data_IF_924301067398
#
_entry.id   IF_924301067398
#
_cell.length_a   1.000
_cell.length_b   1.000
_cell.length_c   1.000
_cell.angle_alpha   90.00
_cell.angle_beta   90.00
_cell.angle_gamma   90.00
#
_symmetry.space_group_name_H-M   'P 1'
#
loop_
_entity.id
_entity.type
_entity.pdbx_description
1 polymer ?
#
# COMPACT_ATOMS: atom_id res chain seq x y z
N UNK A 1 -56.79 51.12 46.38
CA UNK A 1 -55.96 49.76 46.80
C UNK A 1 -55.56 49.39 46.01
N UNK A 2 -54.24 49.16 45.85
CA UNK A 2 -53.61 48.44 44.34
C UNK A 2 -52.46 47.48 45.25
N UNK A 3 -52.90 46.13 44.92
CA UNK A 3 -52.43 45.52 45.58
C UNK A 3 -51.07 44.83 44.31
N UNK A 4 -50.07 45.45 44.83
CA UNK A 4 -48.80 44.85 43.88
C UNK A 4 -48.40 43.25 44.27
N UNK A 5 -48.21 42.76 43.22
CA UNK A 5 -48.08 41.12 43.30
C UNK A 5 -46.64 40.98 43.23
N UNK A 6 -45.52 40.81 43.91
CA UNK A 6 -44.05 40.86 43.81
C UNK A 6 -43.94 39.22 43.54
N UNK A 7 -43.22 39.01 42.20
CA UNK A 7 -43.06 37.49 41.78
C UNK A 7 -41.57 37.53 42.37
N UNK A 8 -41.56 36.45 42.75
CA UNK A 8 -40.40 35.77 43.25
C UNK A 8 -39.83 35.00 42.20
N UNK A 9 -38.55 35.61 42.05
CA UNK A 9 -38.08 34.59 40.95
C UNK A 9 -37.17 33.53 41.69
N UNK A 10 -37.26 32.27 41.49
CA UNK A 10 -36.30 31.26 41.68
C UNK A 10 -35.50 31.25 41.30
N UNK A 11 -34.48 30.78 42.35
CA UNK A 11 -32.68 30.83 41.87
C UNK A 11 -32.74 29.53 40.70
N UNK A 12 -32.29 29.88 39.32
CA UNK A 12 -31.31 29.23 38.70
C UNK A 12 -30.58 28.13 39.06
N UNK A 13 -30.83 27.65 39.57
CA UNK A 13 -30.51 26.13 39.96
C UNK A 13 -29.28 25.67 38.94
N UNK A 14 -27.99 25.87 39.58
CA UNK A 14 -26.80 25.02 39.29
C UNK A 14 -26.76 23.74 38.12
N UNK A 15 -26.87 24.05 37.08
CA UNK A 15 -26.94 22.45 36.19
C UNK A 15 -26.10 21.40 36.46
N UNK A 16 -26.35 20.34 36.98
CA UNK A 16 -25.71 19.19 37.72
C UNK A 16 -24.57 19.16 36.37
N UNK A 17 -23.16 19.08 37.45
CA UNK A 17 -21.68 18.85 36.51
C UNK A 17 -21.84 17.71 35.57
N UNK A 18 -22.68 16.64 36.06
CA UNK A 18 -22.79 15.48 35.40
C UNK A 18 -23.60 15.13 34.88
N UNK A 19 -24.15 15.92 33.06
CA UNK A 19 -25.52 15.42 32.94
C UNK A 19 -25.29 13.89 31.79
N UNK A 20 -26.20 13.56 32.27
CA UNK A 20 -26.64 11.74 31.48
C UNK A 20 -25.86 11.62 30.01
N UNK A 21 -25.18 13.12 29.46
CA UNK A 21 -24.39 13.09 28.25
C UNK A 21 -23.23 12.90 28.71
N UNK A 22 -22.82 13.69 29.47
CA UNK A 22 -21.46 13.19 30.23
C UNK A 22 -21.17 12.20 30.34
N UNK A 23 -22.01 11.71 31.44
CA UNK A 23 -21.51 10.36 31.74
C UNK A 23 -21.61 9.32 30.57
N UNK A 24 -22.35 9.14 29.77
CA UNK A 24 -22.71 8.45 28.11
C UNK A 24 -21.58 8.46 27.95
N UNK A 25 -20.56 10.12 27.80
CA UNK A 25 -19.25 10.35 26.68
C UNK A 25 -18.43 9.53 27.47
N UNK A 26 -18.17 9.73 28.52
CA UNK A 26 -17.29 8.98 29.78
C UNK A 26 -16.81 7.79 29.43
N UNK A 27 -18.61 7.06 29.34
CA UNK A 27 -18.26 5.22 29.16
C UNK A 27 -17.68 5.49 28.09
N UNK A 28 -18.13 5.32 27.10
CA UNK A 28 -17.49 5.31 25.43
C UNK A 28 -16.26 5.72 25.38
N UNK A 29 -15.60 6.73 25.91
CA UNK A 29 -14.20 7.29 26.24
C UNK A 29 -13.35 5.80 26.87
N UNK A 30 -13.77 5.28 28.32
CA UNK A 30 -13.89 4.50 28.42
C UNK A 30 -13.53 3.23 27.75
N UNK A 31 -14.47 3.04 26.97
CA UNK A 31 -14.59 1.82 26.43
C UNK A 31 -13.16 1.91 24.98
N UNK A 32 -12.92 3.14 24.37
CA UNK A 32 -12.31 3.18 23.79
C UNK A 32 -10.59 3.66 23.89
N UNK A 33 -10.57 4.06 25.05
CA UNK A 33 -9.18 4.35 25.64
C UNK A 33 -8.07 3.14 25.50
N UNK A 34 -8.47 2.19 25.76
CA UNK A 34 -7.38 0.96 25.41
C UNK A 34 -6.93 0.89 23.99
N UNK A 35 -7.71 1.23 23.14
CA UNK A 35 -7.25 1.21 21.93
C UNK A 35 -6.88 2.06 21.67
N UNK A 36 -6.96 3.39 21.98
CA UNK A 36 -5.90 4.21 22.30
C UNK A 36 -4.63 4.48 22.40
N UNK A 37 -4.72 3.78 23.60
CA UNK A 37 -3.60 3.78 24.43
C UNK A 37 -2.69 2.70 23.68
N UNK A 38 -3.06 1.77 23.03
CA UNK A 38 -2.51 0.25 22.19
C UNK A 38 -2.17 1.49 20.90
N UNK A 39 -2.57 2.27 20.23
CA UNK A 39 -2.04 3.22 19.02
C UNK A 39 -1.15 4.06 19.85
N UNK A 40 -1.45 4.78 20.81
CA UNK A 40 -0.02 5.64 21.42
C UNK A 40 0.78 4.58 21.50
N UNK A 41 0.63 3.70 22.25
CA UNK A 41 2.40 2.86 22.33
C UNK A 41 3.06 2.42 21.16
N UNK A 42 2.01 2.05 20.32
CA UNK A 42 2.84 1.05 19.35
C UNK A 42 2.77 2.13 17.71
N UNK A 43 2.28 3.25 17.60
CA UNK A 43 2.49 4.02 16.58
C UNK A 43 3.51 5.73 17.01
N UNK A 44 3.04 6.02 18.19
CA UNK A 44 3.65 6.89 18.82
C UNK A 44 4.77 7.24 19.79
N UNK A 45 5.05 6.01 20.71
CA UNK A 45 6.25 5.69 21.46
C UNK A 45 7.53 5.86 20.28
N UNK A 46 7.52 5.11 19.20
CA UNK A 46 8.57 4.33 18.87
C UNK A 46 8.94 5.53 17.84
N UNK A 47 8.45 6.98 17.44
CA UNK A 47 8.24 7.83 16.99
C UNK A 47 9.90 8.76 17.95
N UNK A 48 10.14 8.38 19.24
CA UNK A 48 11.30 9.10 20.24
C UNK A 48 12.62 8.61 19.40
N UNK A 49 12.25 6.96 18.55
CA UNK A 49 13.56 6.74 17.87
C UNK A 49 13.63 7.51 16.97
N UNK A 50 13.34 8.15 16.28
CA UNK A 50 14.08 9.16 15.35
C UNK A 50 15.03 9.99 16.01
N UNK A 51 15.02 10.22 17.03
CA UNK A 51 16.55 10.82 17.40
C UNK A 51 17.31 10.60 17.30
N UNK A 52 17.87 8.78 16.95
CA UNK A 52 18.84 8.10 16.78
C UNK A 52 19.40 8.40 15.23
N UNK A 53 18.50 9.30 14.26
CA UNK A 53 18.88 9.65 13.44
C UNK A 53 19.86 10.92 13.30
N UNK A 54 20.05 11.40 14.42
CA UNK A 54 20.67 12.90 14.76
C UNK A 54 22.01 12.54 15.37
N UNK A 55 22.19 11.45 16.36
CA UNK A 55 22.69 11.00 17.52
C UNK A 55 23.77 9.60 16.81
N UNK A 56 24.78 8.97 17.41
CA UNK A 56 25.76 8.09 17.15
C UNK A 56 25.08 7.30 18.44
N UNK A 57 23.76 6.27 17.97
CA UNK A 57 23.45 5.19 18.65
C UNK A 57 24.04 4.12 18.69
N UNK A 58 24.45 3.50 19.89
CA UNK A 58 25.24 2.26 20.02
C UNK A 58 24.04 1.56 21.14
N UNK A 59 23.76 -0.04 20.62
CA UNK A 59 23.20 -0.57 21.45
C UNK A 59 23.37 -0.67 22.98
N UNK A 60 22.21 -0.61 23.96
CA UNK A 60 22.93 -0.45 25.55
C UNK A 60 23.12 0.95 26.06
N UNK A 61 23.16 1.90 25.70
CA UNK A 61 23.12 3.17 25.34
C UNK A 61 21.86 3.61 25.96
N UNK A 62 21.51 4.79 27.03
CA UNK A 62 20.27 5.76 26.71
C UNK A 62 20.66 6.54 26.40
N UNK A 63 18.96 7.04 25.61
CA UNK A 63 19.02 8.12 25.00
C UNK A 63 19.56 9.36 25.01
N UNK A 64 19.45 9.54 26.70
CA UNK A 64 19.82 10.77 26.91
C UNK A 64 21.62 10.82 27.24
N UNK A 65 21.95 10.03 27.26
CA UNK A 65 23.67 9.80 26.34
C UNK A 65 24.22 9.47 25.37
N UNK A 66 23.41 10.05 24.36
CA UNK A 66 23.77 10.12 23.17
C UNK A 66 24.74 11.24 22.77
N UNK A 67 25.98 10.62 21.45
CA UNK A 67 26.47 11.94 20.87
C UNK A 67 25.85 12.07 19.98
N UNK A 68 25.30 13.47 19.57
CA UNK A 68 24.55 14.26 18.59
C UNK A 68 25.30 14.93 17.87
N UNK A 69 25.54 14.04 16.54
CA UNK A 69 25.96 13.97 15.75
C UNK A 69 25.25 14.82 14.17
N UNK A 70 23.85 15.20 14.61
CA UNK A 70 23.42 16.65 13.84
C UNK A 70 22.68 15.29 12.64
N UNK A 71 22.89 15.80 11.21
CA UNK A 71 22.68 15.04 10.02
C UNK A 71 23.82 14.57 9.20
N UNK A 72 24.85 14.23 9.71
CA UNK A 72 25.66 13.19 9.33
C UNK A 72 25.44 12.46 8.75
N UNK A 73 24.20 11.15 9.24
CA UNK A 73 23.69 10.17 8.89
C UNK A 73 22.79 10.27 7.14
N UNK A 74 22.39 11.52 7.71
CA UNK A 74 21.49 12.07 6.24
C UNK A 74 22.72 12.33 5.21
N UNK A 75 24.03 13.24 5.25
CA UNK A 75 24.77 13.04 4.15
C UNK A 75 25.48 12.15 3.73
N UNK A 76 26.12 11.02 4.72
CA UNK A 76 26.52 9.98 4.60
C UNK A 76 25.55 8.66 3.84
N UNK A 77 24.60 8.84 3.52
CA UNK A 77 23.33 8.33 2.86
C UNK A 77 23.14 8.71 1.22
N UNK A 78 23.66 10.09 1.07
CA UNK A 78 23.91 10.73 -0.18
C UNK A 78 25.45 11.01 -0.64
N UNK A 79 26.06 10.76 0.07
CA UNK A 79 28.24 10.72 -0.26
C UNK A 79 28.47 9.62 -1.67
N UNK A 80 27.32 9.17 -1.68
CA UNK A 80 27.45 8.02 -3.15
C UNK A 80 29.13 6.89 -2.65
N UNK A 81 29.14 6.67 -1.14
CA UNK A 81 30.01 5.73 -1.12
C UNK A 81 28.94 4.63 -0.36
N UNK A 82 28.62 3.94 -1.59
CA UNK A 82 27.54 2.97 -1.15
C UNK A 82 26.72 2.28 -1.90
N UNK A 83 25.86 1.27 -1.62
CA UNK A 83 24.81 0.69 -2.54
C UNK A 83 23.68 1.53 -2.60
N UNK A 84 23.34 2.59 -1.72
CA UNK A 84 21.77 3.30 -1.51
C UNK A 84 21.45 3.70 -2.83
N UNK A 85 22.44 4.24 -3.69
CA UNK A 85 21.69 4.67 -5.28
C UNK A 85 21.27 3.42 -6.38
N UNK A 86 22.43 2.36 -6.19
CA UNK A 86 21.75 1.07 -6.32
C UNK A 86 20.05 0.70 -5.91
N UNK A 87 20.24 0.71 -4.81
CA UNK A 87 18.79 0.58 -4.06
C UNK A 87 17.63 1.67 -4.09
N UNK A 88 17.90 2.61 -4.81
CA UNK A 88 17.01 3.90 -4.63
C UNK A 88 16.71 3.52 -6.40
N UNK A 89 17.56 3.06 -7.35
CA UNK A 89 17.27 3.00 -8.64
C UNK A 89 16.09 1.48 -8.67
N UNK A 90 16.30 0.48 -8.04
CA UNK A 90 15.59 -0.71 -7.97
C UNK A 90 14.20 -0.53 -7.09
N UNK A 91 14.25 0.45 -6.67
CA UNK A 91 13.11 0.93 -5.33
C UNK A 91 12.73 1.79 -6.40
N UNK A 92 12.79 2.97 -7.13
CA UNK A 92 12.17 3.56 -8.19
C UNK A 92 11.42 2.90 -9.24
N UNK A 93 12.47 2.15 -10.28
CA UNK A 93 12.06 1.25 -11.35
C UNK A 93 10.91 -0.07 -11.21
N UNK A 94 10.72 -0.32 -9.81
CA UNK A 94 10.03 -1.85 -9.25
C UNK A 94 8.34 -0.31 -9.09
N UNK A 95 8.60 0.36 -8.51
CA UNK A 95 7.33 1.15 -8.07
C UNK A 95 6.88 1.86 -9.33
N UNK A 96 7.67 2.41 -10.12
CA UNK A 96 6.96 2.77 -11.52
C UNK A 96 6.62 2.00 -12.53
N UNK A 97 6.82 0.87 -12.58
CA UNK A 97 6.03 0.02 -12.75
C UNK A 97 5.00 -0.56 -12.14
N UNK A 98 4.85 -0.80 -10.97
CA UNK A 98 3.84 -0.72 -10.36
C UNK A 98 2.67 0.60 -10.25
N UNK A 99 3.35 1.97 -10.48
CA UNK A 99 2.24 2.48 -10.82
C UNK A 99 1.68 2.47 -12.05
N UNK A 100 2.48 2.53 -13.26
CA UNK A 100 2.06 2.35 -14.73
C UNK A 100 1.22 0.76 -15.39
N UNK A 101 0.93 0.06 -14.10
CA UNK A 101 0.05 -1.46 -14.08
C UNK A 101 -1.00 -1.08 -13.45
N UNK A 102 -0.86 -0.19 -13.00
CA UNK A 102 -2.43 0.26 -11.88
C UNK A 102 -3.24 0.27 -12.68
N UNK A 103 -3.84 0.20 -13.40
CA UNK A 103 -5.18 0.00 -14.58
C UNK A 103 -5.55 -1.58 -14.24
N UNK A 104 -4.85 -2.62 -14.12
CA UNK A 104 -4.87 -3.70 -14.38
C UNK A 104 -6.21 -4.24 -13.77
N UNK A 105 -6.06 -3.79 -12.09
CA UNK A 105 -7.05 -3.98 -11.39
C UNK A 105 -8.41 -3.78 -11.65
N UNK A 106 -8.56 -2.57 -12.56
CA UNK A 106 -9.66 -1.94 -12.74
C UNK A 106 -10.19 -2.78 -14.21
N UNK A 107 -9.15 -2.87 -14.92
CA UNK A 107 -9.46 -3.72 -16.33
C UNK A 107 -10.18 -5.30 -16.08
N UNK A 108 -9.48 -5.98 -14.69
CA UNK A 108 -10.24 -7.29 -14.03
C UNK A 108 -11.44 -6.88 -13.73
N UNK A 109 -11.33 -5.84 -13.31
CA UNK A 109 -13.19 -5.94 -12.03
C UNK A 109 -13.96 -5.35 -13.02
N UNK A 110 -13.77 -4.54 -14.15
CA UNK A 110 -14.79 -4.77 -15.73
C UNK A 110 -15.25 -5.76 -16.14
N UNK A 111 -13.90 -6.55 -16.90
CA UNK A 111 -14.54 -7.86 -17.33
C UNK A 111 -15.01 -8.76 -16.47
N UNK A 112 -14.91 -8.75 -15.36
CA UNK A 112 -15.57 -9.73 -15.00
C UNK A 112 -16.86 -9.43 -14.13
N UNK A 113 -17.07 -7.92 -14.38
CA UNK A 113 -18.47 -7.54 -14.18
C UNK A 113 -19.22 -7.82 -15.73
N UNK A 114 -18.77 -7.84 -16.70
CA UNK A 114 -19.47 -7.44 -17.81
C UNK A 114 -19.77 -9.49 -17.90
N UNK A 115 -18.78 -10.38 -17.87
CA UNK A 115 -19.05 -11.52 -17.66
C UNK A 115 -20.28 -12.21 -17.20
N UNK A 116 -21.06 -11.64 -16.51
CA UNK A 116 -22.27 -11.65 -15.30
C UNK A 116 -23.40 -11.15 -16.65
N UNK A 117 -23.32 -10.86 -18.18
CA UNK A 117 -24.85 -10.52 -18.50
C UNK A 117 -25.15 -11.77 -19.34
N UNK A 118 -24.52 -13.30 -18.89
CA UNK A 118 -25.32 -14.26 -19.32
C UNK A 118 -24.95 -15.62 -18.50
N UNK A 119 -24.11 -15.59 -17.55
CA UNK A 119 -23.74 -16.62 -16.97
C UNK A 119 -23.69 -16.30 -15.51
N UNK A 120 -24.55 -17.41 -15.22
CA UNK A 120 -25.05 -16.93 -13.70
C UNK A 120 -24.19 -16.28 -12.45
N UNK A 121 -24.39 -15.24 -11.79
CA UNK A 121 -23.56 -14.35 -10.67
C UNK A 121 -22.69 -15.36 -9.81
N UNK A 122 -23.03 -16.41 -10.15
CA UNK A 122 -22.22 -17.88 -9.62
C UNK A 122 -20.74 -18.11 -10.12
N UNK A 123 -20.61 -17.66 -11.41
CA UNK A 123 -19.33 -17.88 -12.25
C UNK A 123 -18.63 -16.13 -12.20
N UNK A 124 -19.40 -15.50 -12.02
CA UNK A 124 -18.88 -14.30 -11.54
C UNK A 124 -18.09 -14.37 -10.28
N UNK A 125 -18.35 -14.62 -9.67
CA UNK A 125 -18.06 -14.78 -7.82
C UNK A 125 -17.03 -16.06 -7.46
N UNK A 126 -16.90 -16.96 -8.38
CA UNK A 126 -15.81 -17.94 -8.95
C UNK A 126 -14.65 -17.54 -9.02
N UNK A 127 -14.60 -16.98 -10.25
CA UNK A 127 -13.61 -15.86 -10.78
C UNK A 127 -12.97 -14.80 -9.91
N UNK A 128 -13.95 -13.84 -8.91
CA UNK A 128 -13.32 -12.96 -7.87
C UNK A 128 -12.11 -14.12 -7.04
N UNK A 129 -13.33 -14.61 -6.81
CA UNK A 129 -12.66 -15.08 -5.74
C UNK A 129 -11.23 -16.20 -6.10
N UNK A 130 -11.62 -16.47 -6.74
CA UNK A 130 -10.01 -17.43 -7.68
C UNK A 130 -8.61 -16.29 -8.29
N UNK A 131 -9.30 -15.28 -8.25
CA UNK A 131 -8.30 -13.87 -8.48
C UNK A 131 -7.87 -13.68 -8.01
N UNK A 132 -8.56 -13.36 -6.30
CA UNK A 132 -8.21 -13.09 -5.13
C UNK A 132 -7.66 -13.70 -4.27
N UNK A 133 -7.89 -14.43 -4.50
CA UNK A 133 -6.54 -16.06 -3.73
C UNK A 133 -5.48 -15.74 -3.53
N UNK A 134 -4.38 -15.48 -4.65
CA UNK A 134 -2.95 -15.97 -4.70
C UNK A 134 -2.71 -14.77 -3.40
N UNK A 135 -3.91 -13.44 -2.86
CA UNK A 135 -3.31 -12.48 -2.14
C UNK A 135 -3.24 -13.59 -0.67
N UNK A 136 -3.78 -13.98 -0.11
CA UNK A 136 -3.43 -15.04 1.12
C UNK A 136 -2.77 -15.47 1.42
N UNK A 137 -1.88 -16.04 0.21
CA UNK A 137 -0.34 -16.65 0.35
C UNK A 137 0.44 -16.41 0.63
N UNK A 138 1.42 -16.76 1.71
CA UNK A 138 2.40 -15.86 2.13
C UNK A 138 3.64 -15.76 1.11
N UNK A 139 4.70 -14.97 1.17
CA UNK A 139 5.78 -14.84 0.05
C UNK A 139 6.35 -16.12 0.13
N UNK A 140 6.56 -16.36 1.50
CA UNK A 140 7.45 -17.46 1.58
C UNK A 140 6.97 -18.75 0.41
N UNK A 141 5.33 -18.96 0.54
CA UNK A 141 5.13 -19.76 -0.25
C UNK A 141 5.14 -19.76 -1.30
N UNK A 142 4.88 -18.60 -2.29
CA UNK A 142 4.68 -18.49 -3.62
C UNK A 142 6.40 -18.53 -3.71
N UNK A 143 7.44 -18.07 -2.90
CA UNK A 143 8.44 -18.08 -3.51
C UNK A 143 8.75 -19.94 -4.06
N UNK A 144 8.38 -20.72 -3.17
CA UNK A 144 8.49 -21.90 -2.79
C UNK A 144 8.03 -22.64 -3.96
N UNK A 145 7.03 -22.23 -4.03
CA UNK A 145 6.04 -22.79 -5.40
C UNK A 145 7.12 -22.25 -6.95
N UNK A 146 7.52 -21.34 -7.09
CA UNK A 146 7.91 -20.87 -8.32
C UNK A 146 9.10 -21.53 -8.18
N UNK A 147 9.98 -21.69 -6.99
CA UNK A 147 11.49 -22.73 -6.88
C UNK A 147 11.31 -24.35 -7.65
N UNK A 148 9.91 -24.55 -6.98
CA UNK A 148 10.05 -25.54 -7.60
C UNK A 148 9.27 -26.24 -8.80
N UNK A 149 9.08 -24.95 -9.59
CA UNK A 149 8.47 -24.88 -11.75
C UNK A 149 9.75 -24.48 -12.21
N UNK A 150 10.89 -23.84 -11.36
CA UNK A 150 11.88 -23.12 -12.37
C UNK A 150 13.21 -23.95 -11.85
N UNK A 151 12.82 -24.71 -11.02
CA UNK A 151 14.36 -25.95 -10.40
C UNK A 151 15.09 -25.92 -11.76
N UNK A 152 16.28 -25.92 -11.86
CA UNK A 152 16.93 -26.60 -12.85
C UNK A 152 16.81 -28.37 -13.22
N UNK A 153 16.86 -28.90 -12.25
CA UNK A 153 16.64 -30.51 -12.13
C UNK A 153 15.87 -30.70 -12.53
N UNK A 154 14.54 -30.21 -11.89
CA UNK A 154 13.34 -31.25 -12.34
C UNK A 154 12.47 -30.60 -12.30
N UNK A 155 12.15 -28.79 -12.55
CA UNK A 155 11.66 -28.22 -12.76
C UNK A 155 10.40 -28.22 -13.72
N UNK A 156 9.11 -28.24 -13.25
CA UNK A 156 7.69 -28.34 -14.46
C UNK A 156 8.01 -27.42 -15.30
N UNK A 157 8.46 -26.34 -15.40
CA UNK A 157 8.39 -25.49 -16.81
C UNK A 157 9.65 -25.81 -17.61
N UNK A 158 10.69 -25.89 -16.88
CA UNK A 158 11.78 -26.14 -17.64
C UNK A 158 11.47 -27.73 -18.62
N UNK A 159 10.62 -28.06 -17.94
CA UNK A 159 10.73 -29.81 -18.78
C UNK A 159 9.70 -29.76 -19.74
N UNK A 160 8.68 -28.68 -19.78
CA UNK A 160 7.66 -28.79 -20.66
C UNK A 160 8.16 -27.86 -21.65
N UNK A 161 9.18 -26.52 -21.32
CA UNK A 161 9.71 -25.41 -22.20
C UNK A 161 11.07 -26.58 -22.98
N UNK A 162 12.03 -27.23 -22.60
CA UNK A 162 12.46 -28.41 -23.08
C UNK A 162 11.84 -29.52 -23.90
N UNK A 163 10.72 -29.95 -23.57
CA UNK A 163 10.29 -30.96 -24.64
C UNK A 163 9.11 -29.91 -25.66
N UNK A 164 9.20 -28.90 -25.84
CA UNK A 164 8.97 -27.98 -26.88
C UNK A 164 9.81 -27.87 -27.67
N UNK A 165 10.68 -27.60 -27.58
CA UNK A 165 12.02 -27.68 -28.36
C UNK A 165 12.38 -25.76 -27.70
N UNK A 166 11.64 -25.01 -27.23
CA UNK A 166 11.57 -23.49 -26.41
C UNK A 166 13.00 -22.96 -26.24
N UNK A 167 13.83 -24.11 -25.40
CA UNK A 167 15.04 -23.79 -24.96
C UNK A 167 15.86 -24.91 -25.11
N UNK A 168 17.48 -24.95 -24.54
CA UNK A 168 18.24 -25.65 -25.10
C UNK A 168 18.66 -26.55 -23.90
N UNK A 169 18.39 -25.72 -22.91
CA UNK A 169 19.06 -25.84 -21.35
C UNK A 169 18.26 -25.40 -20.41
N UNK A 170 17.92 -25.78 -19.23
CA UNK A 170 17.21 -25.57 -17.99
C UNK A 170 17.48 -24.54 -17.41
N UNK A 171 16.70 -23.30 -17.36
CA UNK A 171 16.80 -22.08 -17.08
C UNK A 171 16.75 -21.51 -15.62
N UNK A 172 16.84 -21.25 -14.66
CA UNK A 172 16.69 -20.94 -13.18
C UNK A 172 16.24 -19.16 -13.29
N UNK A 173 15.25 -19.00 -13.45
CA UNK A 173 14.62 -17.11 -13.73
C UNK A 173 14.65 -16.61 -12.28
N UNK A 174 14.60 -17.41 -11.32
CA UNK A 174 15.10 -16.68 -9.52
C UNK A 174 16.62 -16.49 -9.41
N UNK A 175 17.40 -16.79 -10.34
CA UNK A 175 19.18 -16.20 -10.01
C UNK A 175 19.29 -15.76 -10.98
N UNK A 176 18.81 -15.32 -12.42
CA UNK A 176 18.71 -14.49 -13.96
C UNK A 176 18.14 -12.88 -12.93
N UNK A 177 19.69 -12.41 -12.57
CA UNK A 177 19.50 -10.77 -12.17
C UNK A 177 18.78 -9.87 -13.66
N UNK A 178 18.98 -10.12 -15.25
CA UNK A 178 18.76 -9.40 -16.32
C UNK A 178 16.78 -9.30 -16.09
N UNK A 179 16.41 -10.59 -15.94
CA UNK A 179 14.97 -11.07 -15.91
C UNK A 179 14.31 -10.56 -14.45
N UNK A 180 15.38 -10.54 -13.24
CA UNK A 180 14.35 -9.93 -11.86
C UNK A 180 13.62 -9.12 -11.86
N UNK A 181 13.65 -8.13 -12.61
CA UNK A 181 12.81 -7.01 -12.46
C UNK A 181 11.24 -7.60 -13.05
N UNK A 182 11.38 -7.79 -14.17
CA UNK A 182 9.94 -8.41 -14.87
C UNK A 182 9.19 -9.49 -14.31
N UNK A 183 10.27 -10.66 -13.60
CA UNK A 183 9.76 -11.75 -13.01
C UNK A 183 9.10 -11.08 -11.64
N UNK A 184 9.59 -10.22 -10.57
CA UNK A 184 9.21 -9.73 -9.29
C UNK A 184 7.68 -8.99 -10.08
N UNK A 185 7.78 -7.88 -10.80
CA UNK A 185 6.55 -7.37 -11.34
C UNK A 185 5.47 -8.45 -11.90
N UNK A 186 6.26 -9.06 -12.53
CA UNK A 186 4.22 -10.34 -13.28
C UNK A 186 4.50 -11.14 -11.65
N UNK A 187 5.03 -11.41 -10.83
CA UNK A 187 4.38 -12.17 -9.83
C UNK A 187 3.52 -11.14 -8.25
N UNK A 188 4.21 -9.97 -8.69
CA UNK A 188 3.19 -9.06 -7.82
C UNK A 188 1.70 -8.68 -8.01
N UNK A 189 1.57 -8.67 -10.03
CA UNK A 189 0.63 -8.64 -10.62
C UNK A 189 -0.20 -9.31 -10.21
N UNK A 190 0.28 -10.88 -10.40
CA UNK A 190 -0.55 -11.84 -10.60
C UNK A 190 -0.95 -12.36 -8.94
N UNK A 191 -0.05 -11.63 -7.84
CA UNK A 191 -0.70 -11.79 -6.36
C UNK A 191 -1.43 -10.91 -6.42
N UNK A 192 -1.50 -9.79 -6.72
CA UNK A 192 -1.99 -8.46 -5.75
C UNK A 192 -3.21 -8.70 -6.68
N UNK A 193 -3.23 -8.01 -8.04
CA UNK A 193 -4.41 -7.44 -9.26
C UNK A 193 -5.97 -7.99 -8.92
N UNK A 194 -5.86 -9.46 -8.24
CA UNK A 194 -7.37 -9.75 -7.95
C UNK A 194 -8.03 -9.11 -6.35
N UNK A 195 -7.24 -8.96 -5.49
CA UNK A 195 -7.55 -8.53 -4.50
C UNK A 195 -7.78 -6.69 -4.23
N UNK A 196 -6.98 -6.22 -5.40
CA UNK A 196 -7.17 -5.06 -5.40
C UNK A 196 -8.58 -4.51 -6.58
N UNK A 197 -8.37 -5.10 -7.23
CA UNK A 197 -9.92 -5.47 -8.49
C UNK A 197 -11.47 -5.38 -7.08
N UNK A 198 -11.40 -5.41 -5.84
CA UNK A 198 -12.00 -5.86 -4.93
C UNK A 198 -12.74 -4.19 -4.95
N UNK A 199 -11.68 -3.43 -4.57
CA UNK A 199 -12.48 -1.91 -4.29
C UNK A 199 -12.93 -1.03 -5.84
N UNK A 200 -12.67 -2.02 -7.04
CA UNK A 200 -13.40 -1.32 -8.69
C UNK A 200 -14.39 -2.07 -8.21
N UNK A 201 -14.75 -3.48 -7.92
CA UNK A 201 -16.17 -4.29 -7.32
C UNK A 201 -17.26 -3.39 -6.86
N UNK A 202 -16.70 -2.78 -5.70
CA UNK A 202 -17.47 -2.03 -5.29
C UNK A 202 -17.65 -0.82 -5.41
N UNK A 203 -16.81 -0.38 -6.31
CA UNK A 203 -16.88 1.15 -7.18
C UNK A 203 -18.31 0.60 -8.43
N UNK A 204 -17.92 -0.02 -8.96
CA UNK A 204 -19.16 -0.50 -10.03
C UNK A 204 -19.90 -0.61 -9.99
N UNK A 205 -20.48 -1.48 -8.46
CA UNK A 205 -21.62 -1.68 -7.82
C UNK A 205 -22.55 -0.07 -7.38
N UNK A 206 -21.65 0.84 -7.44
CA UNK A 206 -22.00 1.62 -6.45
C UNK A 206 -22.52 2.68 -8.00
N UNK A 207 -22.36 2.73 -8.74
CA UNK A 207 -23.09 3.18 -10.17
C UNK A 207 -24.31 3.16 -10.37
N UNK A 208 -24.83 4.60 -10.46
CA UNK A 208 -26.58 4.47 -10.83
C UNK A 208 -26.75 3.67 -11.99
N UNK A 209 -27.78 2.84 -11.61
CA UNK A 209 -28.44 1.64 -12.27
C UNK A 209 -28.98 2.57 -13.67
N UNK A 210 -29.51 3.76 -12.81
CA UNK A 210 -30.33 4.74 -14.39
C UNK A 210 -29.63 4.95 -15.63
N UNK A 211 -28.20 5.19 -15.54
CA UNK A 211 -26.89 5.38 -16.29
C UNK A 211 -26.57 4.45 -17.01
N UNK A 212 -27.71 3.00 -16.69
CA UNK A 212 -26.91 1.99 -17.24
C UNK A 212 -28.68 2.02 -18.76
N UNK A 213 -29.63 2.11 -18.03
CA UNK A 213 -31.27 2.11 -18.49
C UNK A 213 -31.58 2.92 -19.78
N UNK A 214 -30.51 4.63 -19.34
CA UNK A 214 -30.58 5.28 -20.34
C UNK A 214 -29.55 4.89 -21.19
N UNK A 215 -28.29 4.42 -20.89
CA UNK A 215 -27.90 4.16 -22.30
C UNK A 215 -27.91 2.70 -23.23
N UNK A 216 -29.04 1.84 -22.22
CA UNK A 216 -29.68 0.97 -23.15
C UNK A 216 -30.70 1.16 -24.06
N UNK A 217 -31.81 2.62 -23.26
CA UNK A 217 -32.92 3.11 -24.16
C UNK A 217 -31.78 4.19 -25.75
N UNK A 218 -30.27 4.43 -25.68
CA UNK A 218 -30.30 5.03 -26.55
C UNK A 218 -29.30 3.84 -27.52
N UNK A 219 -29.29 2.68 -27.31
CA UNK A 219 -28.63 1.38 -27.96
C UNK A 219 -27.28 1.43 -28.40
N UNK A 220 -27.01 1.72 -26.62
CA UNK A 220 -25.61 1.53 -26.68
C UNK A 220 -25.50 0.29 -26.34
N UNK A 221 -24.36 -0.04 -27.26
CA UNK A 221 -23.57 -1.93 -27.03
C UNK A 221 -22.81 -1.55 -25.77
N UNK A 222 -22.53 -3.00 -25.65
CA UNK A 222 -21.76 -3.32 -24.02
C UNK A 222 -20.64 -2.33 -24.01
N UNK A 223 -19.57 -2.43 -25.07
CA UNK A 223 -18.41 -1.54 -25.08
C UNK A 223 -18.80 -0.01 -25.27
N UNK A 224 -19.59 0.10 -25.41
CA UNK A 224 -19.93 1.87 -25.41
C UNK A 224 -20.33 2.78 -23.76
N UNK A 225 -21.56 1.88 -23.01
CA UNK A 225 -21.80 1.45 -21.80
C UNK A 225 -20.07 1.02 -20.62
N UNK A 226 -19.41 0.54 -21.37
CA UNK A 226 -18.25 0.06 -20.09
C UNK A 226 -16.99 1.73 -20.53
N UNK A 227 -16.98 2.19 -21.65
CA UNK A 227 -16.46 3.61 -22.01
C UNK A 227 -17.03 4.86 -21.46
N UNK A 228 -18.56 4.37 -21.56
CA UNK A 228 -19.36 6.33 -21.06
C UNK A 228 -19.80 6.25 -19.79
N UNK A 229 -20.16 4.86 -19.70
CA UNK A 229 -20.52 5.22 -17.79
C UNK A 229 -19.89 4.56 -17.02
N UNK A 230 -19.15 3.19 -17.12
CA UNK A 230 -18.41 2.40 -16.12
C UNK A 230 -16.87 3.15 -16.24
N UNK A 231 -16.66 3.65 -17.22
CA UNK A 231 -14.82 3.91 -16.72
C UNK A 231 -15.16 5.29 -16.03
N UNK A 232 -16.14 6.25 -16.90
CA UNK A 232 -16.07 7.42 -16.23
C UNK A 232 -16.94 7.27 -14.39
N UNK A 233 -17.96 6.38 -13.92
CA UNK A 233 -17.68 6.38 -13.14
C UNK A 233 -16.66 5.60 -11.76
N UNK A 234 -15.84 5.11 -12.47
CA UNK A 234 -14.20 4.52 -11.67
C UNK A 234 -13.23 5.46 -11.48
N UNK A 235 -13.45 6.30 -12.34
CA UNK A 235 -12.50 7.24 -12.03
C UNK A 235 -12.02 7.87 -10.77
N UNK A 236 -12.97 8.59 -9.93
CA UNK A 236 -13.24 8.90 -8.45
C UNK A 236 -11.54 7.82 -7.96
N UNK A 237 -12.56 6.37 -8.16
CA UNK A 237 -11.65 5.63 -7.21
C UNK A 237 -10.15 5.26 -7.81
N UNK A 238 -10.23 5.07 -9.06
CA UNK A 238 -9.03 5.17 -9.34
C UNK A 238 -7.72 6.14 -9.23
N UNK A 239 -8.35 7.34 -9.08
CA UNK A 239 -6.98 8.28 -9.12
C UNK A 239 -7.22 8.53 -7.32
N UNK A 240 -7.73 7.79 -6.33
CA UNK A 240 -7.90 7.85 -4.99
C UNK A 240 -6.60 6.55 -5.09
N UNK A 241 -6.65 5.73 -5.56
CA UNK A 241 -6.19 4.83 -5.53
C UNK A 241 -4.47 4.85 -6.41
N UNK A 242 -4.73 5.35 -6.96
CA UNK A 242 -3.51 6.23 -7.84
C UNK A 242 -2.52 6.86 -7.28
N UNK A 243 -3.10 7.94 -6.29
CA UNK A 243 -2.13 8.89 -5.80
C UNK A 243 -1.53 7.98 -4.01
N UNK A 244 -2.35 7.41 -3.45
CA UNK A 244 -2.05 6.58 -2.85
C UNK A 244 -0.73 5.76 -3.34
N UNK A 245 -0.82 5.12 -4.24
CA UNK A 245 0.48 4.59 -4.88
C UNK A 245 1.74 5.15 -4.97
N UNK A 246 1.26 6.75 -5.40
CA UNK A 246 2.27 7.31 -5.46
C UNK A 246 2.84 7.80 -4.27
N UNK A 247 2.31 8.43 -3.25
CA UNK A 247 2.82 8.59 -1.68
C UNK A 247 3.45 7.25 -1.28
N UNK A 248 3.08 6.11 -1.58
CA UNK A 248 3.98 4.85 -1.04
C UNK A 248 4.80 4.21 -2.11
N UNK A 249 5.47 5.29 -3.30
CA UNK A 249 6.13 5.35 -4.06
C UNK A 249 7.65 4.60 -3.48
N UNK A 250 8.30 5.13 -2.38
CA UNK A 250 9.22 4.23 -2.02
C UNK A 250 9.10 3.23 -1.03
N UNK A 251 7.49 3.16 -0.88
CA UNK A 251 7.83 1.58 -0.26
C UNK A 251 7.01 0.34 -1.17
N UNK A 252 8.25 -0.48 -1.38
CA UNK A 252 7.98 -1.68 -2.30
C UNK A 252 7.01 -2.96 -1.44
N UNK A 253 7.37 -3.27 -0.12
CA UNK A 253 7.27 -3.97 0.29
C UNK A 253 8.05 -5.09 0.58
N UNK A 254 8.71 -4.80 2.54
CA UNK A 254 9.54 -5.80 2.44
C UNK A 254 9.76 -7.20 1.92
N UNK A 255 9.00 -7.96 2.62
CA UNK A 255 8.30 -9.40 2.21
C UNK A 255 8.93 -10.12 0.94
N UNK A 256 8.34 -9.75 0.35
CA UNK A 256 8.72 -10.18 -1.24
C UNK A 256 10.16 -10.22 -1.67
N UNK A 257 10.63 -8.92 -1.43
CA UNK A 257 12.08 -8.49 -2.43
C UNK A 257 12.92 -9.26 -0.96
N UNK A 258 12.81 -9.74 -0.02
CA UNK A 258 13.51 -10.08 0.98
C UNK A 258 13.46 -11.90 1.40
N UNK A 259 12.22 -12.10 0.23
CA UNK A 259 12.54 -13.78 0.17
C UNK A 259 13.27 -14.08 -0.96
N UNK A 260 12.47 -13.27 -1.81
CA UNK A 260 13.44 -13.60 -3.64
C UNK A 260 14.88 -13.38 -3.85
N UNK A 261 15.10 -12.17 -2.94
CA UNK A 261 16.71 -11.57 -3.24
C UNK A 261 17.58 -13.12 -2.61
N UNK A 262 18.61 -13.13 -4.12
CA UNK A 262 19.79 -13.82 -3.38
C UNK A 262 21.39 -13.33 -3.94
N UNK A 263 22.35 -13.90 -3.79
CA UNK A 263 23.34 -13.19 -4.28
C UNK A 263 23.60 -12.70 -5.25
N UNK A 264 23.18 -13.66 -7.02
CA UNK A 264 23.20 -12.84 -7.76
C UNK A 264 21.86 -11.81 -8.22
N UNK A 265 20.67 -12.13 -7.53
CA UNK A 265 19.65 -11.01 -7.92
C UNK A 265 19.80 -9.59 -7.11
N UNK A 266 20.92 -9.50 -5.95
CA UNK A 266 20.54 -8.42 -4.78
C UNK A 266 20.29 -7.17 -5.35
N UNK A 267 21.99 -7.05 -6.49
CA UNK A 267 21.89 -5.44 -7.46
C UNK A 267 20.68 -5.40 -7.99
N UNK A 268 19.70 -6.09 -8.28
CA UNK A 268 18.44 -5.66 -9.08
C UNK A 268 17.17 -5.69 -7.91
N UNK A 269 17.03 -5.98 -6.58
CA UNK A 269 16.07 -6.91 -5.86
C UNK A 269 16.41 -6.24 -4.70
N UNK A 270 17.52 -5.82 -4.16
CA UNK A 270 17.19 -4.71 -3.01
C UNK A 270 16.91 -3.48 -2.96
N UNK A 271 16.19 -3.12 -2.65
CA UNK A 271 15.19 -2.15 -2.45
C UNK A 271 15.15 -1.41 -0.85
N UNK A 272 14.48 -0.08 -1.07
CA UNK A 272 14.90 0.97 0.41
C UNK A 272 14.62 -0.36 1.74
N UNK A 273 13.44 -0.74 1.94
CA UNK A 273 12.98 -1.72 2.82
C UNK A 273 13.40 -2.74 3.37
N UNK A 274 14.44 -3.29 2.48
CA UNK A 274 14.96 -4.73 2.86
C UNK A 274 16.27 -4.03 3.12
N UNK A 275 16.79 -2.83 2.41
CA UNK A 275 18.15 -2.21 3.15
C UNK A 275 18.29 -1.63 4.10
N UNK A 276 17.13 -1.10 4.27
CA UNK A 276 16.77 -0.35 5.76
C UNK A 276 16.88 -1.89 6.98
N UNK A 277 16.07 -2.61 6.70
CA UNK A 277 15.89 -3.42 7.21
C UNK A 277 17.53 -4.23 7.94
N UNK A 278 18.36 -4.64 6.47
CA UNK A 278 19.66 -5.12 6.26
C UNK A 278 21.06 -4.05 7.31
N UNK A 279 20.82 -3.24 7.16
CA UNK A 279 21.87 -1.85 7.48
C UNK A 279 20.99 -1.53 9.11
N UNK A 280 20.05 -1.52 9.40
CA UNK A 280 19.63 -1.23 10.76
C UNK A 280 19.92 -2.86 11.97
N UNK A 281 18.95 -4.04 11.43
CA UNK A 281 19.24 -5.21 12.16
C UNK A 281 20.06 -6.10 11.76
N UNK A 282 20.89 -6.32 10.81
CA UNK A 282 21.86 -7.01 10.15
C UNK A 282 23.16 -6.15 10.69
N UNK A 283 23.71 -5.18 10.28
CA UNK A 283 24.65 -4.51 10.56
C UNK A 283 25.08 -3.59 12.01
N UNK A 284 23.68 -3.49 12.15
CA UNK A 284 23.42 -2.79 13.86
C UNK A 284 23.84 -1.73 13.67
N UNK A 285 23.65 -0.75 12.31
CA UNK A 285 23.60 0.56 12.42
C UNK A 285 22.14 1.63 12.19
N UNK A 286 21.49 1.50 13.69
CA UNK A 286 20.45 2.11 13.60
C UNK A 286 20.47 3.42 13.14
N UNK A 287 21.17 4.43 13.55
CA UNK A 287 21.20 5.26 13.41
C UNK A 287 21.31 5.74 11.88
N UNK A 288 21.75 5.09 11.09
CA UNK A 288 21.80 5.08 9.52
C UNK A 288 20.34 4.28 9.07
N UNK A 289 19.98 3.52 9.48
CA UNK A 289 18.43 3.01 8.94
C UNK A 289 17.73 3.97 10.06
N UNK A 290 17.84 4.44 10.87
CA UNK A 290 16.29 5.64 11.20
C UNK A 290 16.69 6.59 10.65
N UNK A 291 18.03 7.27 10.09
CA UNK A 291 17.95 8.45 8.74
C UNK A 291 17.28 8.21 7.31
N UNK A 292 17.27 6.93 7.25
CA UNK A 292 16.84 6.55 6.12
C UNK A 292 15.41 5.75 5.92
N UNK A 293 14.81 5.88 7.25
CA UNK A 293 13.74 5.71 7.38
C UNK A 293 12.90 7.10 7.10
N UNK A 294 13.06 8.04 8.28
CA UNK A 294 12.98 9.58 8.25
C UNK A 294 12.91 9.92 6.73
N UNK A 295 14.13 9.73 5.58
CA UNK A 295 14.00 10.06 4.52
C UNK A 295 12.97 9.49 3.72
N UNK A 296 12.42 8.60 4.04
CA UNK A 296 11.80 7.27 3.71
C UNK A 296 10.08 8.54 3.46
N UNK A 297 9.97 8.23 4.69
CA UNK A 297 8.79 9.48 5.58
C UNK A 297 8.11 10.56 4.88
N UNK A 298 9.64 11.42 4.56
CA UNK A 298 9.35 12.74 4.37
C UNK A 298 9.29 12.76 2.63
N UNK A 299 9.92 11.65 2.03
CA UNK A 299 9.45 11.70 0.49
C UNK A 299 8.45 11.46 0.71
N UNK A 300 7.54 10.08 1.41
CA UNK A 300 6.21 10.23 1.02
C UNK A 300 5.48 10.78 1.13
N UNK A 301 5.49 11.70 1.90
CA UNK A 301 4.43 12.89 2.14
C UNK A 301 4.54 13.96 1.22
N UNK A 302 5.94 14.20 0.80
CA UNK A 302 6.15 15.54 -0.37
C UNK A 302 5.17 14.79 -1.42
N UNK A 303 5.48 13.69 -1.80
CA UNK A 303 4.58 13.04 -3.10
C UNK A 303 3.47 13.42 -2.92
N UNK A 304 2.53 12.62 -1.87
CA UNK A 304 1.25 12.84 -1.15
C UNK A 304 0.79 13.85 -1.54
N UNK A 305 1.33 15.19 -1.04
CA UNK A 305 1.02 16.54 -0.88
C UNK A 305 0.88 16.80 -2.32
N UNK A 306 2.23 16.65 -3.36
CA UNK A 306 2.08 17.06 -4.85
C UNK A 306 1.04 16.45 -5.69
N UNK A 307 0.94 14.75 -5.42
CA UNK A 307 -0.10 14.06 -6.01
C UNK A 307 -1.31 14.77 -5.80
N UNK A 308 -1.64 15.27 -4.30
CA UNK A 308 -3.32 15.51 -4.23
C UNK A 308 -2.83 17.03 -4.29
N UNK A 309 -2.49 17.61 -4.31
CA UNK A 309 -2.21 19.39 -5.41
C UNK A 309 -2.93 19.46 -6.73
N UNK A 310 -2.12 18.02 -7.51
CA UNK A 310 -2.20 17.96 -9.27
C UNK A 310 -3.53 17.31 -9.12
N UNK A 311 -3.84 16.64 -8.11
CA UNK A 311 -5.16 15.91 -8.23
C UNK A 311 -6.15 16.99 -8.23
N UNK A 312 -6.04 18.26 -7.50
CA UNK A 312 -6.73 19.54 -7.39
C UNK A 312 -6.72 20.04 -8.30
N UNK A 313 -5.75 20.21 -8.85
CA UNK A 313 -5.25 21.17 -10.31
C UNK A 313 -5.90 20.60 -11.42
N UNK A 314 -6.17 19.36 -11.46
CA UNK A 314 -7.08 18.76 -12.80
C UNK A 314 -8.46 18.60 -12.77
N UNK A 315 -8.76 17.50 -11.77
CA UNK A 315 -10.26 17.28 -11.33
C UNK A 315 -11.03 18.40 -10.19
N UNK A 316 -10.53 19.13 -9.93
CA UNK A 316 -11.33 20.29 -8.80
C UNK A 316 -11.15 19.71 -7.31
N UNK A 317 -11.19 18.70 -7.29
CA UNK A 317 -11.85 17.52 -5.99
C UNK A 317 -10.40 17.78 -5.74
N UNK A 318 -10.26 17.69 -4.26
CA UNK A 318 -8.87 17.54 -3.30
C UNK A 318 -9.57 16.15 -3.00
N UNK A 319 -8.59 14.97 -2.15
CA UNK A 319 -8.76 13.98 -1.64
C UNK A 319 -8.41 14.17 0.17
N UNK A 320 -7.72 15.23 0.13
CA UNK A 320 -7.89 15.52 2.13
C UNK A 320 -7.94 17.14 1.87
#
# INVERSE_FOLDING_TARGET
MSTGSYSISQPKGAKPFWTARRQTGLKMFLLVLPMLALVFVFSYLPLLGWCYAFADYVPGRSIFALDYVGLTYFKMMFSGVGYFPTVMRNTLVLSLAGILLSPLPAILAIMVTQLSGGWTGRFQKTIQTATSLPNFISWVLVYSLFFALFNTSNGAVNQILLSLGLIEKPTNILINADLAWAFQICISVWKNSGWNAILYFAAITGIDQELYDAADVDGAGNFQKILHVTVPGLMSTFFVLLLMSIANMLSNGFEQYYVFQNALTMNKLEVLDTYIYKIGLSNLQFSLSTAMGIFKSLVSIVLLTLANLASKAIRGESIF
#
